data_IF_918997266544
#
_entry.id   IF_918997266544
#
_cell.length_a   1.000
_cell.length_b   1.000
_cell.length_c   1.000
_cell.angle_alpha   90.00
_cell.angle_beta   90.00
_cell.angle_gamma   90.00
#
_symmetry.space_group_name_H-M   'P 1'
#
loop_
_entity.id
_entity.type
_entity.pdbx_description
1 polymer ?
#
# COMPACT_ATOMS: atom_id res chain seq x y z
N UNK A 1 -6.63 1.03 -11.39
CA UNK A 1 -5.49 0.92 -10.74
C UNK A 1 -4.67 0.05 -11.89
N UNK A 2 -3.54 0.52 -11.64
CA UNK A 2 -2.50 0.22 -12.46
C UNK A 2 -2.28 -1.67 -11.95
N UNK A 3 -1.59 -2.22 -13.14
CA UNK A 3 -1.45 -3.70 -12.94
C UNK A 3 -0.79 -4.01 -11.77
N UNK A 4 0.62 -3.45 -11.37
CA UNK A 4 1.32 -3.70 -10.54
C UNK A 4 0.44 -3.80 -9.13
N UNK A 5 -0.29 -3.13 -8.98
CA UNK A 5 -0.91 -2.49 -7.47
C UNK A 5 -1.30 -3.87 -7.08
N UNK A 6 -2.22 -4.23 -8.07
CA UNK A 6 -3.06 -5.62 -7.73
C UNK A 6 -1.73 -7.14 -7.25
N UNK A 7 -1.04 -7.11 -8.24
CA UNK A 7 0.41 -7.99 -8.18
C UNK A 7 0.93 -7.35 -6.64
N UNK A 8 1.63 -6.47 -6.60
CA UNK A 8 2.15 -6.02 -5.21
C UNK A 8 0.88 -6.72 -3.80
N UNK A 9 -0.30 -6.53 -4.02
CA UNK A 9 -1.45 -6.77 -3.37
C UNK A 9 -1.72 -7.99 -2.69
N UNK A 10 -1.40 -9.11 -4.08
CA UNK A 10 -1.34 -10.58 -3.92
C UNK A 10 -0.08 -11.24 -3.30
N UNK A 11 1.09 -10.28 -3.60
CA UNK A 11 1.98 -11.11 -3.04
C UNK A 11 1.85 -10.32 -1.64
N UNK A 12 1.71 -8.91 -1.02
CA UNK A 12 1.74 -8.78 0.71
C UNK A 12 0.57 -9.71 1.48
N UNK A 13 -0.74 -9.90 0.69
CA UNK A 13 -1.34 -11.21 1.12
C UNK A 13 -0.87 -12.56 1.14
N UNK A 14 -0.07 -12.78 0.65
CA UNK A 14 0.96 -14.17 0.44
C UNK A 14 1.76 -13.81 1.23
N UNK A 15 2.13 -12.81 2.02
CA UNK A 15 2.99 -12.72 3.14
C UNK A 15 4.65 -12.30 2.46
N UNK A 16 4.72 -12.33 1.23
CA UNK A 16 5.86 -11.74 0.75
C UNK A 16 6.54 -10.04 0.71
N UNK A 17 7.53 -10.56 1.25
CA UNK A 17 8.31 -8.68 1.28
C UNK A 17 8.36 -8.51 -0.29
N UNK A 18 7.79 -7.39 -0.49
CA UNK A 18 7.75 -6.29 -1.75
C UNK A 18 8.86 -4.83 -1.44
N UNK A 19 9.29 -5.06 -2.55
CA UNK A 19 10.42 -3.80 -3.47
C UNK A 19 9.50 -2.75 -4.33
N UNK A 20 9.12 -1.39 -4.17
CA UNK A 20 8.60 -1.31 -5.24
C UNK A 20 9.29 0.05 -5.92
N UNK A 21 9.73 0.48 -6.91
CA UNK A 21 10.58 1.38 -7.65
C UNK A 21 9.45 1.95 -8.68
N UNK A 22 8.75 3.11 -8.37
CA UNK A 22 7.92 3.71 -9.20
C UNK A 22 7.92 5.31 -9.06
N UNK A 23 7.53 5.87 -9.66
CA UNK A 23 7.12 7.56 -9.40
C UNK A 23 6.50 8.04 -8.67
N UNK A 24 6.78 9.03 -8.23
CA UNK A 24 5.11 9.89 -7.24
C UNK A 24 3.99 10.43 -8.25
N UNK A 25 3.41 10.68 -7.58
CA UNK A 25 1.62 10.06 -8.09
C UNK A 25 1.62 8.90 -8.67
N UNK A 26 2.14 8.00 -8.75
CA UNK A 26 1.73 6.85 -9.40
C UNK A 26 0.74 6.02 -8.42
N UNK A 27 0.35 5.96 -7.11
CA UNK A 27 -0.90 5.47 -6.47
C UNK A 27 -0.26 4.74 -5.70
N UNK A 28 1.18 4.85 -5.09
CA UNK A 28 1.64 3.64 -4.50
C UNK A 28 0.70 3.43 -2.84
N UNK A 29 0.14 4.20 -2.48
CA UNK A 29 -0.97 4.15 -1.17
C UNK A 29 -1.99 3.52 -1.44
N UNK A 30 -2.46 2.80 -2.66
CA UNK A 30 -3.38 2.25 -3.08
C UNK A 30 -2.79 0.44 -3.05
N UNK A 31 -1.43 0.31 -3.50
CA UNK A 31 -1.08 -1.27 -2.81
C UNK A 31 -0.68 -1.47 -1.30
N UNK A 32 -0.98 -0.68 -0.72
CA UNK A 32 -0.50 -1.07 0.88
C UNK A 32 -2.06 -1.19 1.63
N UNK A 33 -3.10 0.06 0.68
CA UNK A 33 -4.95 -0.28 0.99
C UNK A 33 -5.44 -1.28 0.99
N UNK A 34 -4.87 -1.66 -0.56
CA UNK A 34 -5.67 -2.94 -1.25
C UNK A 34 -6.12 -4.50 -0.10
N UNK A 35 -4.81 -4.70 0.18
CA UNK A 35 -4.77 -5.98 1.24
C UNK A 35 -6.18 -5.50 2.66
N UNK A 36 -6.22 -4.63 2.60
CA UNK A 36 -7.10 -4.02 3.87
C UNK A 36 -8.40 -3.93 3.46
N UNK A 37 -8.65 -3.94 2.47
CA UNK A 37 -10.14 -3.83 2.24
C UNK A 37 -10.95 -5.25 1.68
N UNK A 38 -9.91 -6.87 2.19
CA UNK A 38 -10.57 -8.13 2.31
C UNK A 38 -11.49 -8.72 3.59
N UNK A 39 -10.98 -7.44 4.59
CA UNK A 39 -11.58 -7.97 5.71
C UNK A 39 -11.46 -6.72 6.84
N UNK A 40 -12.27 -6.49 7.54
CA UNK A 40 -12.50 -5.49 8.35
C UNK A 40 -11.32 -5.78 9.61
N UNK A 41 -10.92 -7.03 9.93
CA UNK A 41 -10.00 -7.69 10.94
C UNK A 41 -8.66 -6.92 10.21
N UNK A 42 -8.21 -6.86 9.48
CA UNK A 42 -7.06 -6.84 8.61
C UNK A 42 -6.52 -5.04 9.52
N UNK A 43 -5.07 -5.21 9.70
CA UNK A 43 -4.53 -4.02 10.05
C UNK A 43 -3.34 -4.00 9.46
N UNK A 44 -3.06 -2.32 8.91
CA UNK A 44 -1.88 -2.14 7.90
C UNK A 44 -1.22 -1.19 9.06
N UNK A 45 0.40 -1.38 9.17
CA UNK A 45 1.06 -0.69 9.92
C UNK A 45 2.04 0.37 8.96
N UNK A 46 1.57 1.64 8.67
CA UNK A 46 2.57 2.47 7.54
C UNK A 46 3.40 3.44 8.26
N UNK A 47 4.92 3.36 8.03
CA UNK A 47 6.04 4.42 8.53
C UNK A 47 5.97 5.47 6.96
N UNK A 48 5.51 6.21 7.67
CA UNK A 48 6.09 7.56 7.09
C UNK A 48 6.74 9.19 8.09
N UNK A 49 8.40 8.96 6.95
CA UNK A 49 9.04 10.23 7.53
C UNK A 49 8.76 11.21 7.90
N UNK A 50 7.31 12.01 7.22
CA UNK A 50 6.58 13.25 6.94
C UNK A 50 5.54 13.23 7.76
N UNK A 51 5.18 14.39 9.20
CA UNK A 51 3.90 14.30 9.15
C UNK A 51 2.70 14.65 8.18
N UNK A 52 3.00 15.66 7.41
CA UNK A 52 2.35 16.18 6.48
C UNK A 52 1.92 15.24 5.84
N UNK A 53 3.23 14.46 4.95
CA UNK A 53 2.23 12.95 4.46
C UNK A 53 1.65 12.11 5.18
N UNK A 54 1.63 12.17 6.17
CA UNK A 54 0.69 11.18 6.87
C UNK A 54 -0.87 11.70 7.03
N UNK A 55 -1.13 13.22 7.16
CA UNK A 55 -2.23 13.68 7.05
C UNK A 55 -2.86 13.89 5.87
N UNK A 56 -2.01 13.96 4.74
CA UNK A 56 -2.47 13.54 3.30
C UNK A 56 -3.19 12.30 3.15
N UNK A 57 -2.29 11.62 3.41
CA UNK A 57 -2.97 10.03 3.18
C UNK A 57 -3.88 9.01 4.44
N UNK A 58 -4.26 10.00 5.55
CA UNK A 58 -5.13 9.34 6.23
C UNK A 58 -6.51 9.85 5.83
#
# INVERSE_FOLDING_TARGET
>A
PFKYQLEIAAAVLQGEDVIIDVGTGCGKTLCFTLPLLLSAENISMIVSPLSALMIDQA
#
